data_IF_164354222490
#
_entry.id   IF_164354222490
#
_cell.length_a   1.000
_cell.length_b   1.000
_cell.length_c   1.000
_cell.angle_alpha   90.00
_cell.angle_beta   90.00
_cell.angle_gamma   90.00
#
_symmetry.space_group_name_H-M   'P 1'
#
loop_
_entity.id
_entity.type
_entity.pdbx_description
1 polymer ?
#
# COMPACT_ATOMS: atom_id res chain seq x y z
N UNK A 1 -17.20 -3.41 2.76
CA UNK A 1 -18.81 -3.11 2.94
C UNK A 1 -19.46 -3.96 2.63
N UNK A 2 -18.82 -5.03 1.85
CA UNK A 2 -19.75 -6.53 1.36
C UNK A 2 -20.43 -7.10 2.45
N UNK A 3 -20.06 -7.27 3.93
CA UNK A 3 -20.90 -8.31 5.00
C UNK A 3 -21.72 -7.43 6.05
N UNK A 4 -21.97 -5.89 5.64
CA UNK A 4 -23.06 -4.85 6.32
C UNK A 4 -24.36 -5.59 6.87
N UNK A 5 -24.99 -5.94 5.67
CA UNK A 5 -26.25 -6.61 5.96
C UNK A 5 -26.31 -8.34 6.89
N UNK A 6 -25.30 -9.04 7.09
CA UNK A 6 -24.84 -10.17 7.11
C UNK A 6 -24.75 -9.85 8.58
N UNK A 7 -23.92 -9.19 9.15
CA UNK A 7 -23.44 -8.40 10.59
C UNK A 7 -24.65 -7.75 10.95
N UNK A 8 -25.50 -6.76 10.72
CA UNK A 8 -26.88 -6.73 11.12
C UNK A 8 -27.96 -7.73 11.20
N UNK A 9 -27.90 -8.68 10.35
CA UNK A 9 -28.90 -10.24 11.32
C UNK A 9 -28.25 -10.76 11.88
N UNK A 10 -26.74 -10.91 11.65
CA UNK A 10 -26.86 -11.38 13.11
C UNK A 10 -25.93 -11.17 14.48
N UNK A 11 -26.58 -9.91 14.50
CA UNK A 11 -26.59 -8.52 15.78
C UNK A 11 -27.70 -8.96 16.31
N UNK A 12 -28.93 -9.02 15.28
CA UNK A 12 -30.12 -8.69 15.26
C UNK A 12 -30.86 -10.11 15.90
N UNK A 13 -30.26 -11.01 15.67
CA UNK A 13 -30.64 -12.34 16.22
C UNK A 13 -30.40 -12.84 17.48
N UNK A 14 -29.15 -12.62 17.77
CA UNK A 14 -28.24 -12.45 18.78
C UNK A 14 -29.22 -11.56 19.63
N UNK A 15 -29.60 -10.50 19.54
CA UNK A 15 -30.47 -9.52 20.31
C UNK A 15 -31.85 -10.00 20.63
N UNK A 16 -32.43 -10.66 19.95
CA UNK A 16 -33.67 -11.30 19.98
C UNK A 16 -33.81 -12.39 20.86
N UNK A 17 -32.53 -12.94 21.60
CA UNK A 17 -32.33 -14.21 22.46
C UNK A 17 -31.79 -13.83 23.79
N UNK A 18 -31.69 -12.17 23.64
CA UNK A 18 -31.07 -11.91 25.05
C UNK A 18 -32.29 -12.25 26.30
N UNK A 19 -33.34 -11.94 25.77
CA UNK A 19 -34.86 -12.15 26.54
C UNK A 19 -34.60 -13.54 27.42
N UNK A 20 -34.16 -14.35 26.27
CA UNK A 20 -34.45 -16.25 26.55
C UNK A 20 -33.59 -16.21 26.94
N UNK A 21 -33.37 -17.43 28.38
CA UNK A 21 -32.93 -17.48 29.08
C UNK A 21 -31.29 -18.78 28.25
N UNK A 22 -31.19 -19.01 27.06
CA UNK A 22 -30.36 -19.27 26.08
C UNK A 22 -29.80 -18.38 25.16
N UNK A 23 -29.29 -17.51 25.63
CA UNK A 23 -28.35 -16.63 24.76
C UNK A 23 -28.05 -17.38 23.84
N UNK A 24 -27.59 -17.54 22.19
CA UNK A 24 -27.51 -18.29 21.22
C UNK A 24 -26.45 -16.72 20.53
N UNK A 25 -25.02 -16.30 20.84
CA UNK A 25 -24.06 -15.77 20.60
C UNK A 25 -23.18 -16.66 19.53
N UNK A 26 -23.29 -17.50 19.21
CA UNK A 26 -22.15 -18.47 18.51
C UNK A 26 -22.46 -18.06 17.14
N UNK A 27 -23.18 -17.88 16.37
CA UNK A 27 -23.68 -17.24 15.34
C UNK A 27 -22.79 -15.85 14.97
N UNK A 28 -23.28 -15.26 16.29
CA UNK A 28 -21.98 -13.66 15.72
C UNK A 28 -20.87 -14.16 16.05
N UNK A 29 -20.18 -14.56 17.26
CA UNK A 29 -19.14 -15.09 17.45
C UNK A 29 -18.43 -15.76 16.01
N UNK A 30 -19.17 -16.64 15.88
CA UNK A 30 -18.51 -17.73 14.09
C UNK A 30 -18.63 -16.71 13.08
N UNK A 31 -19.28 -15.61 12.82
CA UNK A 31 -19.30 -14.25 12.14
C UNK A 31 -18.17 -13.71 12.10
N UNK A 32 -17.75 -13.01 13.40
CA UNK A 32 -16.81 -12.35 13.82
C UNK A 32 -15.63 -12.77 13.87
N UNK A 33 -15.61 -13.95 13.90
CA UNK A 33 -14.12 -14.29 14.08
C UNK A 33 -13.52 -14.72 12.54
N UNK A 34 -14.83 -15.14 11.87
CA UNK A 34 -14.27 -15.24 10.48
C UNK A 34 -13.88 -13.75 9.41
N UNK A 35 -14.61 -13.04 10.20
CA UNK A 35 -14.50 -11.48 9.67
C UNK A 35 -12.70 -10.91 9.73
N UNK A 36 -12.26 -11.54 10.86
CA UNK A 36 -11.08 -10.86 11.74
C UNK A 36 -10.09 -11.59 10.88
N UNK A 37 -10.90 -13.39 10.55
CA UNK A 37 -9.58 -14.42 9.92
C UNK A 37 -8.98 -13.95 8.36
N UNK A 38 -10.60 -13.45 7.70
CA UNK A 38 -10.52 -12.41 6.24
C UNK A 38 -9.95 -11.62 6.37
N UNK A 39 -9.84 -10.55 7.53
CA UNK A 39 -8.89 -9.29 7.11
C UNK A 39 -7.43 -9.17 7.75
N UNK A 40 -7.32 -11.03 8.28
CA UNK A 40 -5.73 -11.21 8.94
C UNK A 40 -4.90 -11.11 7.50
N UNK A 41 -5.90 -12.62 6.79
CA UNK A 41 -5.14 -12.69 5.82
C UNK A 41 -5.17 -12.10 4.76
N UNK A 42 -6.07 -10.94 4.12
CA UNK A 42 -6.14 -9.60 3.64
C UNK A 42 -4.85 -9.01 3.56
N UNK A 43 -4.57 -8.69 5.00
CA UNK A 43 -3.36 -8.03 5.74
C UNK A 43 -2.17 -8.66 5.10
N UNK A 44 -1.96 -9.76 5.23
CA UNK A 44 -0.89 -11.03 5.32
C UNK A 44 -0.27 -10.51 3.41
N UNK A 45 -1.52 -10.89 2.98
CA UNK A 45 -0.80 -10.75 1.14
C UNK A 45 -1.13 -9.49 0.79
N UNK A 46 -1.23 -8.47 1.53
CA UNK A 46 -0.71 -6.83 1.02
C UNK A 46 0.46 -6.80 1.68
N UNK A 47 0.94 -7.36 2.65
CA UNK A 47 2.04 -7.39 3.73
C UNK A 47 3.58 -7.83 2.35
N UNK A 48 2.86 -9.18 2.69
CA UNK A 48 4.02 -10.12 1.41
C UNK A 48 3.82 -9.62 0.40
N UNK A 49 3.05 -9.03 -0.82
CA UNK A 49 3.10 -8.47 -1.56
C UNK A 49 4.28 -6.99 -1.76
N UNK A 50 4.07 -6.28 -0.62
CA UNK A 50 5.04 -5.04 -0.36
C UNK A 50 6.48 -5.81 0.08
N UNK A 51 6.43 -6.74 0.69
CA UNK A 51 7.98 -7.48 0.85
C UNK A 51 8.41 -7.81 -0.59
N UNK A 52 8.10 -8.08 -1.61
CA UNK A 52 8.20 -8.77 -2.57
C UNK A 52 8.44 -7.47 -3.45
N UNK A 53 8.02 -6.36 -3.35
CA UNK A 53 8.31 -5.05 -4.59
C UNK A 53 9.35 -4.28 -3.40
N UNK A 54 9.81 -4.82 -2.36
CA UNK A 54 10.70 -3.90 -1.76
C UNK A 54 11.95 -4.72 -1.72
N UNK A 55 12.04 -6.60 -1.58
CA UNK A 55 13.11 -6.91 -2.45
C UNK A 55 13.75 -6.72 -3.75
N UNK A 56 12.93 -6.42 -4.51
CA UNK A 56 13.40 -5.99 -6.06
C UNK A 56 13.92 -4.37 -5.96
N UNK A 57 13.78 -3.98 -5.22
CA UNK A 57 14.66 -2.48 -4.88
C UNK A 57 16.09 -2.54 -4.07
N UNK A 58 16.64 -2.25 -4.80
CA UNK A 58 18.34 -1.71 -5.09
C UNK A 58 17.99 -0.51 -3.80
N UNK A 59 19.13 -0.28 -2.80
CA UNK A 59 19.08 0.71 -1.94
C UNK A 59 19.33 1.88 -2.96
N UNK A 60 19.30 2.34 -3.86
CA UNK A 60 19.20 3.70 -4.96
C UNK A 60 18.11 3.41 -4.39
N UNK A 61 16.95 2.95 -4.94
CA UNK A 61 16.10 2.85 -5.49
C UNK A 61 15.01 3.60 -4.26
N UNK A 62 15.57 3.11 -3.33
CA UNK A 62 14.85 3.66 -1.64
C UNK A 62 15.37 4.92 -1.76
N UNK A 63 16.75 5.33 -1.98
CA UNK A 63 17.00 6.58 -1.69
C UNK A 63 15.95 7.91 -2.28
N UNK A 64 16.29 7.22 -3.92
CA UNK A 64 15.32 7.99 -4.63
C UNK A 64 13.96 8.46 -4.56
N UNK A 65 13.24 7.31 -3.82
CA UNK A 65 11.71 7.56 -3.32
C UNK A 65 11.28 8.24 -2.11
N UNK A 66 12.47 8.06 -1.12
CA UNK A 66 12.64 8.60 -0.34
C UNK A 66 12.69 10.63 -0.03
N UNK A 67 14.43 10.76 -1.17
CA UNK A 67 14.05 12.22 -1.75
C UNK A 67 13.14 12.68 -2.52
N UNK A 68 12.41 12.30 -3.18
CA UNK A 68 10.85 12.64 -3.83
C UNK A 68 10.11 12.59 -3.28
N UNK A 69 10.08 11.79 -1.74
CA UNK A 69 8.58 12.30 -0.89
C UNK A 69 9.02 13.50 -0.13
N UNK A 70 9.97 13.86 -0.15
CA UNK A 70 10.49 15.22 1.04
C UNK A 70 10.61 16.17 -0.31
N UNK A 71 9.98 16.15 -1.49
CA UNK A 71 10.12 17.10 -2.84
C UNK A 71 9.00 16.86 -3.40
N UNK A 72 8.21 17.70 -3.82
CA UNK A 72 6.94 17.63 -5.15
C UNK A 72 7.64 16.67 -6.36
N UNK A 73 8.58 17.95 -6.70
CA UNK A 73 9.19 17.38 -8.16
C UNK A 73 10.57 17.82 -7.87
N UNK A 74 11.11 16.65 -8.74
CA UNK A 74 12.94 17.01 -8.92
C UNK A 74 13.19 16.72 -9.99
N UNK A 75 14.31 17.59 -10.59
CA UNK A 75 14.96 17.04 -12.17
C UNK A 75 15.94 16.30 -11.64
N UNK A 76 16.51 14.97 -12.74
CA UNK A 76 17.42 14.36 -12.27
C UNK A 76 19.01 14.86 -11.74
N UNK A 77 19.06 16.45 -12.30
CA UNK A 77 20.04 16.96 -11.63
C UNK A 77 20.28 16.95 -10.37
N UNK A 78 19.40 17.36 -9.27
CA UNK A 78 18.74 18.05 -8.42
C UNK A 78 18.63 16.69 -7.48
N UNK A 79 18.07 15.43 -8.07
CA UNK A 79 18.11 13.46 -7.39
C UNK A 79 19.55 13.46 -7.69
N UNK A 80 20.63 13.94 -8.64
CA UNK A 80 22.37 13.33 -8.15
C UNK A 80 22.82 14.05 -7.06
N UNK A 81 22.74 15.50 -6.96
CA UNK A 81 23.23 15.94 -5.88
C UNK A 81 22.57 15.34 -4.68
N UNK A 82 21.37 15.31 -4.21
CA UNK A 82 20.82 14.27 -3.04
C UNK A 82 21.20 13.21 -3.09
N UNK A 83 21.32 12.37 -3.94
CA UNK A 83 21.69 10.76 -3.97
C UNK A 83 23.13 11.13 -4.19
N UNK A 84 24.49 11.59 -4.37
CA UNK A 84 25.45 11.03 -4.91
C UNK A 84 26.10 10.52 -6.03
N UNK A 85 24.39 9.45 -6.42
CA UNK A 85 25.32 8.28 -7.30
C UNK A 85 25.53 9.28 -8.97
N UNK A 86 25.97 7.89 -9.27
CA UNK A 86 26.43 8.40 -10.94
C UNK A 86 24.70 8.69 -11.50
N UNK A 87 24.99 9.86 -12.43
CA UNK A 87 24.36 9.88 -13.29
C UNK A 87 23.56 9.30 -13.97
N UNK A 88 24.21 8.18 -14.96
CA UNK A 88 24.06 7.28 -15.89
C UNK A 88 23.22 6.18 -14.79
N UNK A 89 23.46 5.74 -13.84
CA UNK A 89 22.67 4.68 -12.54
C UNK A 89 21.70 5.06 -12.58
N UNK A 90 21.64 6.67 -12.36
CA UNK A 90 20.70 7.27 -11.38
C UNK A 90 19.36 7.49 -12.76
N UNK A 91 19.71 7.56 -13.66
CA UNK A 91 18.71 7.10 -15.54
C UNK A 91 18.08 6.04 -15.30
N UNK A 92 19.22 5.15 -15.26
CA UNK A 92 18.35 3.50 -15.17
C UNK A 92 17.26 3.46 -13.83
N UNK A 93 17.79 3.91 -12.69
CA UNK A 93 16.70 3.30 -11.73
C UNK A 93 15.60 4.59 -12.19
N UNK A 94 15.51 5.69 -12.19
CA UNK A 94 14.06 6.51 -12.69
C UNK A 94 13.75 5.63 -13.55
N UNK A 95 14.07 5.22 -14.57
CA UNK A 95 13.15 4.35 -15.52
C UNK A 95 12.94 3.46 -15.41
N UNK A 96 12.98 2.55 -14.16
CA UNK A 96 12.64 1.44 -13.46
C UNK A 96 11.54 1.70 -12.82
N UNK A 97 11.55 2.92 -11.54
CA UNK A 97 10.97 3.42 -10.80
C UNK A 97 9.82 3.58 -11.70
N UNK A 98 9.91 4.65 -12.70
CA UNK A 98 8.74 5.03 -13.66
C UNK A 98 7.96 3.37 -14.62
N UNK A 99 8.37 2.38 -14.88
CA UNK A 99 8.30 1.48 -15.30
C UNK A 99 7.27 0.86 -14.23
N UNK A 100 8.09 0.72 -12.83
CA UNK A 100 7.11 0.24 -11.74
C UNK A 100 6.03 0.95 -11.10
N UNK A 101 5.42 1.87 -12.20
CA UNK A 101 4.49 3.00 -11.86
C UNK A 101 4.52 3.69 -10.34
N UNK A 102 6.23 3.54 -9.80
CA UNK A 102 6.07 4.37 -8.42
C UNK A 102 6.19 5.71 -8.58
N UNK A 103 7.12 6.23 -9.87
CA UNK A 103 7.28 7.30 -10.18
C UNK A 103 6.38 8.07 -11.51
N UNK A 104 6.29 9.51 -11.93
CA UNK A 104 5.81 9.82 -12.98
C UNK A 104 6.68 10.91 -13.24
N UNK A 105 7.24 10.93 -14.96
CA UNK A 105 8.00 11.98 -15.65
C UNK A 105 6.95 13.06 -15.97
N UNK A 106 7.75 13.99 -15.71
CA UNK A 106 6.82 15.62 -16.30
C UNK A 106 8.07 15.94 -16.75
N UNK A 107 6.96 16.78 -17.94
CA UNK A 107 7.76 17.60 -18.99
C UNK A 107 8.68 16.78 -20.34
N UNK A 108 9.30 17.31 -20.98
CA UNK A 108 9.95 16.83 -22.54
C UNK A 108 11.66 17.34 -22.27
N UNK A 109 12.57 16.68 -22.83
CA UNK A 109 13.33 16.99 -23.14
C UNK A 109 14.43 17.11 -21.38
N UNK A 110 15.26 18.56 -21.44
CA UNK A 110 16.09 18.89 -20.48
C UNK A 110 15.71 19.54 -19.40
N UNK A 111 14.18 19.42 -19.52
CA UNK A 111 13.08 20.27 -18.06
C UNK A 111 12.08 18.96 -17.89
N UNK A 112 12.39 17.84 -17.76
CA UNK A 112 12.01 16.51 -17.20
C UNK A 112 12.02 16.65 -15.35
N UNK A 113 11.04 16.26 -14.93
CA UNK A 113 10.93 16.43 -13.80
C UNK A 113 10.18 14.88 -12.76
N UNK A 114 10.61 14.58 -11.90
CA UNK A 114 10.09 12.91 -11.77
C UNK A 114 9.52 13.64 -10.28
N UNK A 115 7.98 12.91 -9.80
CA UNK A 115 7.34 13.27 -9.07
C UNK A 115 6.68 12.06 -8.40
N UNK A 116 6.24 11.28 -6.94
CA UNK A 116 5.91 10.10 -6.77
C UNK A 116 3.93 9.96 -7.37
N UNK A 117 4.03 9.12 -8.00
CA UNK A 117 2.83 8.87 -8.08
C UNK A 117 1.86 8.35 -6.97
N UNK A 118 0.93 9.90 -6.60
CA UNK A 118 -0.07 9.52 -5.37
C UNK A 118 -1.22 8.49 -6.31
#
# INVERSE_FOLDING_TARGET
EDNKDLYYKNLRDCQKTLEAKNIKFENWLTFFLKSLKKQKDNLEKKIKAEKILQENFDKLHLQILEILKNHNSLSVSDIQKLSGANYNTLKVKLKDLVQMKKIISVGKGRGVVYQIKI
#
